data_IF_743285424328
#
_entry.id   IF_743285424328
#
_cell.length_a   1.000
_cell.length_b   1.000
_cell.length_c   1.000
_cell.angle_alpha   90.00
_cell.angle_beta   90.00
_cell.angle_gamma   90.00
#
_symmetry.space_group_name_H-M   'P 1'
#
loop_
_entity.id
_entity.type
_entity.pdbx_description
1 polymer ?
#
# COMPACT_ATOMS: atom_id res chain seq x y z
N UNK A 1 -2.51 -18.85 -1.77
CA UNK A 1 -1.39 -19.78 -2.54
C UNK A 1 -0.12 -18.62 -2.29
N UNK A 2 1.01 -19.25 -1.55
CA UNK A 2 1.87 -18.27 -1.42
C UNK A 2 2.22 -17.79 -2.58
N UNK A 3 2.72 -16.34 -2.60
CA UNK A 3 3.17 -15.87 -3.83
C UNK A 3 4.39 -16.10 -4.32
N UNK A 4 4.46 -16.83 -5.44
CA UNK A 4 5.93 -18.01 -6.06
C UNK A 4 6.78 -16.94 -6.70
N UNK A 5 6.33 -15.25 -6.55
CA UNK A 5 7.45 -14.00 -7.04
C UNK A 5 8.03 -13.32 -5.93
N UNK A 6 9.51 -13.85 -6.88
CA UNK A 6 10.76 -13.20 -6.26
C UNK A 6 11.05 -11.60 -6.58
N UNK A 7 11.85 -10.67 -5.67
CA UNK A 7 12.26 -9.57 -6.27
C UNK A 7 13.39 -9.92 -7.11
N UNK A 8 13.37 -8.89 -7.94
CA UNK A 8 14.30 -8.53 -8.72
C UNK A 8 15.44 -7.30 -8.76
N UNK A 9 14.69 -6.82 -8.01
CA UNK A 9 15.18 -5.44 -7.51
C UNK A 9 15.36 -4.34 -8.77
N UNK A 10 14.80 -4.52 -9.82
CA UNK A 10 14.95 -3.53 -10.84
C UNK A 10 13.66 -2.93 -10.65
N UNK A 11 13.15 -1.57 -10.57
CA UNK A 11 12.65 -0.64 -10.34
C UNK A 11 11.92 -0.69 -11.98
N UNK A 12 10.56 -0.34 -12.02
CA UNK A 12 9.85 -0.01 -13.13
C UNK A 12 9.11 1.18 -12.40
N UNK A 13 8.50 1.99 -14.24
CA UNK A 13 7.34 2.73 -13.65
C UNK A 13 6.47 3.40 -14.73
N UNK A 14 5.59 4.11 -14.80
CA UNK A 14 4.44 4.28 -15.42
C UNK A 14 4.34 5.80 -15.53
N UNK A 15 3.76 6.09 -17.38
CA UNK A 15 4.07 7.20 -17.37
C UNK A 15 2.69 8.22 -16.43
N UNK A 16 3.52 9.41 -16.20
CA UNK A 16 2.75 10.60 -15.14
C UNK A 16 1.25 11.23 -15.24
N UNK A 17 0.73 11.32 -16.66
CA UNK A 17 -0.49 11.34 -16.84
C UNK A 17 -1.38 10.38 -16.59
N UNK A 18 -1.24 9.04 -16.14
CA UNK A 18 -1.70 7.66 -16.00
C UNK A 18 -1.73 7.33 -14.41
N UNK A 19 -3.06 7.33 -14.23
CA UNK A 19 -3.54 6.94 -12.72
C UNK A 19 -3.76 5.38 -12.92
N UNK A 20 -3.20 4.48 -11.95
CA UNK A 20 -3.29 3.48 -11.25
C UNK A 20 -5.06 2.95 -10.98
N UNK A 21 -6.05 2.71 -10.91
CA UNK A 21 -7.49 2.70 -10.08
C UNK A 21 -7.61 1.21 -10.03
N UNK A 22 -8.05 0.89 -8.65
CA UNK A 22 -8.72 -0.27 -8.29
C UNK A 22 -9.82 -0.23 -6.78
N UNK A 23 -10.42 -1.10 -6.91
CA UNK A 23 -11.62 -1.20 -5.85
C UNK A 23 -11.61 -2.26 -5.42
N UNK A 24 -11.95 -2.75 -4.42
CA UNK A 24 -12.25 -3.63 -3.74
C UNK A 24 -13.64 -4.06 -2.57
N UNK A 25 -13.64 -4.92 -2.32
CA UNK A 25 -14.87 -5.48 -1.22
C UNK A 25 -14.69 -4.72 0.06
N UNK A 26 -14.73 -5.21 0.94
CA UNK A 26 -14.74 -5.07 2.57
C UNK A 26 -13.39 -6.10 3.26
N UNK A 27 -13.28 -7.05 2.41
CA UNK A 27 -12.12 -8.04 2.38
C UNK A 27 -10.84 -8.06 1.91
N UNK A 28 -10.77 -6.57 1.40
CA UNK A 28 -9.98 -6.38 0.60
C UNK A 28 -9.39 -6.71 -1.27
N UNK A 29 -10.53 -7.61 -1.64
CA UNK A 29 -10.96 -8.59 -2.66
C UNK A 29 -11.18 -7.79 -3.92
N UNK A 30 -10.35 -7.76 -4.92
CA UNK A 30 -10.30 -6.80 -6.17
C UNK A 30 -11.70 -7.02 -6.77
N UNK A 31 -12.13 -6.14 -7.15
CA UNK A 31 -13.97 -6.01 -7.98
C UNK A 31 -13.77 -5.11 -9.15
N UNK A 32 -12.66 -4.26 -8.91
CA UNK A 32 -12.54 -3.80 -10.52
C UNK A 32 -10.79 -2.92 -10.24
N UNK A 33 -9.92 -3.55 -11.53
CA UNK A 33 -9.26 -2.63 -11.88
C UNK A 33 -9.08 -1.98 -13.32
N UNK A 34 -8.33 -0.77 -13.45
CA UNK A 34 -8.15 -0.27 -14.87
C UNK A 34 -7.13 -0.81 -15.65
N UNK A 35 -7.30 -0.16 -17.15
CA UNK A 35 -5.96 -0.91 -17.88
C UNK A 35 -4.79 -0.60 -17.48
N UNK A 36 -4.18 0.67 -16.71
CA UNK A 36 -3.22 0.69 -16.12
C UNK A 36 -2.51 -0.18 -14.93
N UNK A 37 -3.81 -0.42 -14.13
CA UNK A 37 -3.25 -1.38 -12.92
C UNK A 37 -2.85 -2.70 -13.81
N UNK A 38 -3.16 -3.01 -14.95
CA UNK A 38 -3.05 -4.48 -15.39
C UNK A 38 -1.67 -4.20 -16.57
N UNK A 39 -1.21 -2.79 -17.33
CA UNK A 39 -0.20 -2.76 -17.82
C UNK A 39 1.04 -3.10 -17.42
N UNK A 40 1.03 -1.99 -15.68
CA UNK A 40 2.02 -2.16 -14.96
C UNK A 40 2.03 -2.92 -14.06
N UNK A 41 1.01 -3.52 -13.52
CA UNK A 41 1.61 -4.74 -12.89
C UNK A 41 1.78 -5.93 -13.24
N UNK A 42 1.39 -6.25 -14.90
CA UNK A 42 1.66 -7.45 -15.44
C UNK A 42 1.09 -8.51 -15.09
N UNK A 43 -0.02 -8.39 -14.71
CA UNK A 43 -1.26 -9.38 -14.69
C UNK A 43 -2.46 -9.14 -15.15
N UNK A 44 -3.22 -9.98 -15.97
CA UNK A 44 -4.51 -9.92 -16.11
C UNK A 44 -5.87 -9.36 -16.01
N UNK A 45 -6.56 -8.98 -15.99
CA UNK A 45 -8.26 -9.12 -15.54
C UNK A 45 -8.68 -10.10 -14.89
N UNK A 46 -8.23 -11.47 -15.52
CA UNK A 46 -8.92 -13.10 -14.81
C UNK A 46 -7.86 -13.45 -13.73
N UNK A 47 -6.97 -12.65 -13.62
CA UNK A 47 -6.21 -13.08 -12.80
C UNK A 47 -6.28 -12.05 -11.32
N UNK A 48 -6.18 -11.47 -11.24
CA UNK A 48 -6.58 -10.05 -10.24
C UNK A 48 -8.36 -10.17 -9.75
N UNK A 49 -9.10 -10.30 -10.53
CA UNK A 49 -10.55 -10.31 -10.14
C UNK A 49 -10.89 -11.55 -8.90
N UNK A 50 -11.08 -11.02 -7.59
CA UNK A 50 -11.54 -11.62 -6.49
C UNK A 50 -10.59 -11.79 -5.72
N UNK A 51 -9.72 -11.26 -6.37
CA UNK A 51 -7.58 -11.89 -5.37
C UNK A 51 -7.77 -10.81 -4.40
N UNK A 52 -6.94 -11.17 -3.54
CA UNK A 52 -6.73 -9.76 -2.34
C UNK A 52 -5.87 -9.03 -2.92
N UNK A 53 -5.90 -7.60 -2.79
CA UNK A 53 -5.11 -6.77 -3.31
C UNK A 53 -3.41 -6.94 -3.41
N UNK A 54 -3.32 -7.74 -1.73
CA UNK A 54 -1.76 -7.87 -2.05
C UNK A 54 -1.12 -8.78 -2.72
N UNK A 55 -2.30 -9.30 -3.66
CA UNK A 55 -1.35 -9.56 -4.62
C UNK A 55 -0.22 -9.12 -5.75
N UNK A 56 -0.40 -7.65 -5.48
CA UNK A 56 0.54 -6.88 -5.99
C UNK A 56 1.69 -6.31 -4.84
N UNK A 57 1.58 -6.76 -3.37
CA UNK A 57 2.60 -6.37 -2.59
C UNK A 57 3.67 -6.56 -2.34
N UNK A 58 4.77 -5.80 -2.20
CA UNK A 58 6.00 -5.67 -2.33
C UNK A 58 6.65 -6.42 -1.07
N UNK A 59 7.43 -7.50 -0.81
CA UNK A 59 7.95 -7.95 0.36
C UNK A 59 8.52 -6.85 1.82
N UNK A 60 9.30 -5.65 1.04
CA UNK A 60 9.73 -4.71 1.57
C UNK A 60 8.67 -4.00 2.06
N UNK A 61 7.19 -3.77 1.92
CA UNK A 61 7.09 -3.10 2.32
C UNK A 61 6.87 -3.23 3.58
N UNK A 62 6.34 -2.44 4.94
CA UNK A 62 6.12 -3.17 6.08
C UNK A 62 4.61 -3.27 6.58
N UNK A 63 4.57 -4.18 7.36
CA UNK A 63 3.04 -4.71 7.54
C UNK A 63 2.76 -3.70 8.58
N UNK A 64 3.25 -2.88 9.18
CA UNK A 64 2.39 -1.74 9.97
C UNK A 64 1.84 -0.81 9.25
N UNK A 65 2.52 0.14 7.80
CA UNK A 65 1.87 0.46 7.38
C UNK A 65 0.68 0.34 6.96
N UNK A 66 0.24 -1.06 6.28
CA UNK A 66 -0.57 -1.75 6.11
C UNK A 66 -1.60 -1.72 6.99
N UNK A 67 -1.55 -2.14 8.37
CA UNK A 67 -1.97 -1.85 9.78
C UNK A 67 -2.83 -0.72 9.20
N UNK A 68 -2.04 0.52 9.60
CA UNK A 68 -2.80 1.56 9.78
C UNK A 68 -3.65 1.92 8.49
N UNK A 69 -3.54 1.79 7.42
CA UNK A 69 -4.77 1.82 6.13
C UNK A 69 -5.28 1.05 6.24
N UNK A 70 -5.48 0.16 6.90
CA UNK A 70 -6.79 -0.86 7.05
C UNK A 70 -7.03 0.09 8.53
N UNK A 71 -6.40 -0.12 9.70
CA UNK A 71 -7.27 0.83 10.46
C UNK A 71 -7.61 2.21 10.32
N UNK A 72 -7.79 2.88 9.21
CA UNK A 72 -8.19 3.97 8.77
C UNK A 72 -8.83 4.07 8.32
N UNK A 73 -8.86 3.41 6.99
CA UNK A 73 -10.57 3.14 6.28
C UNK A 73 -11.55 1.87 6.48
N UNK A 74 -11.16 1.14 7.17
CA UNK A 74 -12.30 0.46 8.07
C UNK A 74 -13.03 1.83 9.17
N UNK A 75 -12.07 2.87 9.67
CA UNK A 75 -12.84 3.41 10.33
C UNK A 75 -13.37 4.77 9.73
N UNK A 76 -13.70 4.60 8.22
CA UNK A 76 -14.47 5.78 7.84
C UNK A 76 -13.08 6.54 7.32
N UNK A 77 -11.89 6.86 7.39
CA UNK A 77 -10.91 7.59 7.20
C UNK A 77 -10.73 7.40 5.65
N UNK A 78 -9.90 8.36 4.88
CA UNK A 78 -9.10 7.96 4.00
C UNK A 78 -7.60 7.88 4.34
N UNK A 79 -6.83 7.89 3.40
CA UNK A 79 -5.18 7.64 4.08
C UNK A 79 -4.33 7.82 2.69
N UNK A 80 -2.75 8.68 2.24
CA UNK A 80 -2.35 8.63 2.05
C UNK A 80 -1.36 7.95 1.96
N UNK A 81 -0.33 7.49 1.41
CA UNK A 81 0.70 6.73 1.57
C UNK A 81 1.60 6.45 0.57
N UNK A 82 2.82 6.37 0.28
CA UNK A 82 3.82 5.83 -0.89
C UNK A 82 3.67 4.17 -0.65
N UNK A 83 3.81 3.38 -1.61
CA UNK A 83 3.92 2.23 -1.63
C UNK A 83 4.33 1.39 -2.87
N UNK A 84 5.28 0.48 -2.30
CA UNK A 84 6.11 -0.61 -3.07
C UNK A 84 5.21 -1.68 -3.55
N UNK A 85 4.82 -1.69 -4.36
CA UNK A 85 4.32 -2.66 -5.31
C UNK A 85 5.18 -3.43 -6.26
N UNK A 86 4.94 -4.81 -6.63
CA UNK A 86 5.65 -5.61 -7.38
C UNK A 86 4.77 -6.33 -8.60
N UNK A 87 5.09 -6.51 -9.65
CA UNK A 87 4.74 -7.05 -10.87
C UNK A 87 4.77 -8.43 -11.14
N UNK A 88 3.76 -9.15 -11.49
CA UNK A 88 4.27 -10.46 -12.25
C UNK A 88 5.79 -11.30 -12.03
N UNK A 89 6.43 -10.08 -12.74
CA UNK A 89 7.93 -10.53 -13.26
C UNK A 89 9.19 -10.65 -12.25
N UNK A 90 8.24 -9.77 -11.16
CA UNK A 90 8.94 -9.62 -9.92
C UNK A 90 9.79 -8.27 -10.18
N UNK A 91 9.71 -7.16 -10.92
CA UNK A 91 10.20 -5.97 -10.58
C UNK A 91 9.17 -5.29 -9.57
N UNK A 92 9.74 -4.44 -9.26
CA UNK A 92 8.73 -3.40 -8.09
C UNK A 92 8.59 -1.91 -8.72
N UNK A 93 7.84 -1.06 -8.16
CA UNK A 93 7.04 0.08 -8.77
C UNK A 93 6.82 0.62 -7.49
N UNK A 94 7.42 2.23 -7.34
CA UNK A 94 6.53 2.93 -6.35
C UNK A 94 5.24 4.02 -6.60
N UNK A 95 4.30 3.77 -5.79
CA UNK A 95 2.70 4.56 -5.97
C UNK A 95 2.91 5.72 -5.23
N UNK A 96 2.31 7.07 -5.19
CA UNK A 96 1.87 7.47 -4.11
C UNK A 96 0.05 7.20 -3.94
N UNK A 97 -0.28 6.67 -3.17
CA UNK A 97 -1.34 6.30 -3.20
C UNK A 97 -2.64 6.97 -2.53
N UNK A 98 -3.84 7.12 -2.63
CA UNK A 98 -5.14 8.17 -2.08
C UNK A 98 -6.09 6.56 -1.88
N UNK A 99 -6.60 6.23 -0.73
CA UNK A 99 -7.53 5.18 -0.33
C UNK A 99 -8.55 5.53 0.22
N UNK A 100 -9.77 5.63 -0.24
CA UNK A 100 -10.96 5.80 0.80
C UNK A 100 -11.89 4.98 0.22
N UNK A 101 -12.75 5.00 1.15
CA UNK A 101 -14.00 4.27 1.56
C UNK A 101 -14.77 4.84 0.99
N UNK A 102 -15.69 3.44 0.51
CA UNK A 102 -17.11 3.95 -0.31
C UNK A 102 -18.10 3.41 0.46
N UNK A 103 -19.81 3.98 0.30
CA UNK A 103 -20.52 4.27 1.40
C UNK A 103 -21.84 4.03 0.68
N UNK A 104 -22.66 2.93 0.92
CA UNK A 104 -23.88 2.67 0.48
C UNK A 104 -25.07 3.64 0.54
N UNK A 105 -26.44 3.46 0.20
CA UNK A 105 -27.38 4.63 0.38
C UNK A 105 -27.50 4.34 2.29
N UNK A 106 -27.60 3.74 2.66
CA UNK A 106 -27.67 3.30 4.34
C UNK A 106 -26.49 4.29 4.98
N UNK A 107 -25.77 4.85 4.25
CA UNK A 107 -23.98 5.40 4.78
C UNK A 107 -22.78 4.02 5.39
N UNK A 108 -23.57 2.82 5.15
CA UNK A 108 -22.36 1.82 5.77
C UNK A 108 -21.21 2.18 5.08
N UNK A 109 -20.32 1.23 4.92
CA UNK A 109 -19.14 0.85 4.00
C UNK A 109 -19.47 -0.28 3.30
N UNK A 110 -19.75 0.44 2.18
CA UNK A 110 -19.61 -0.68 0.62
C UNK A 110 -17.94 -1.47 0.34
N UNK A 111 -17.31 -0.78 0.43
CA UNK A 111 -16.06 -1.11 0.27
C UNK A 111 -15.02 -0.27 0.14
N UNK A 112 -13.71 -0.31 -0.87
CA UNK A 112 -12.73 0.71 -0.47
C UNK A 112 -12.25 0.85 -2.09
N UNK A 113 -11.95 2.48 -2.09
CA UNK A 113 -10.93 2.66 -3.65
C UNK A 113 -10.05 3.00 -3.44
N UNK A 114 -9.30 2.88 -4.79
CA UNK A 114 -7.32 3.44 -4.60
C UNK A 114 -7.16 3.81 -5.78
N UNK A 115 -6.45 5.25 -5.51
CA UNK A 115 -5.98 6.14 -6.57
C UNK A 115 -4.81 6.07 -6.56
N UNK A 116 -3.88 5.96 -7.56
CA UNK A 116 -2.19 5.80 -7.38
C UNK A 116 -1.82 6.54 -8.76
N UNK A 117 -0.57 7.67 -8.45
CA UNK A 117 0.31 8.03 -9.14
C UNK A 117 1.44 7.65 -9.33
N UNK A 118 2.34 8.23 -10.39
CA UNK A 118 3.59 8.23 -10.27
C UNK A 118 4.27 9.47 -8.66
N UNK A 119 5.01 8.74 -7.83
CA UNK A 119 5.47 9.57 -6.54
C UNK A 119 6.69 10.51 -7.00
N UNK A 120 6.87 11.04 -6.38
CA UNK A 120 8.23 12.09 -6.67
C UNK A 120 9.36 11.12 -5.69
N UNK A 121 10.71 11.21 -6.80
CA UNK A 121 11.15 10.55 -6.21
C UNK A 121 12.34 11.37 -5.12
N UNK A 122 11.93 12.12 -4.72
CA UNK A 122 12.57 12.70 -3.50
C UNK A 122 11.64 12.76 -1.98
N UNK A 123 9.87 12.23 -2.23
CA UNK A 123 9.46 11.49 -1.82
C UNK A 123 9.35 9.76 -1.00
N UNK A 124 10.09 9.07 -2.26
CA UNK A 124 10.24 7.78 -2.07
C UNK A 124 11.61 7.66 -1.53
N UNK A 125 12.66 8.69 -1.87
CA UNK A 125 14.06 8.68 -0.93
C UNK A 125 13.69 8.58 0.69
N UNK A 126 12.99 10.18 1.21
CA UNK A 126 12.43 10.80 2.08
C UNK A 126 11.61 9.22 2.66
N UNK A 127 11.11 8.74 2.39
CA UNK A 127 10.06 8.07 3.13
C UNK A 127 11.01 6.36 3.35
N UNK A 128 10.87 6.09 2.30
CA UNK A 128 12.04 4.59 2.08
C UNK A 128 12.74 4.23 3.94
N UNK A 129 13.98 5.00 4.21
CA UNK A 129 14.56 4.63 5.78
C UNK A 129 13.17 4.82 6.80
N UNK A 130 12.71 5.32 6.83
CA UNK A 130 11.09 4.31 7.99
C UNK A 130 11.19 3.24 7.39
N UNK A 131 10.49 2.85 6.48
CA UNK A 131 9.95 1.70 5.56
C UNK A 131 11.56 0.51 6.19
N UNK A 132 12.26 0.70 5.72
CA UNK A 132 13.54 0.24 6.25
C UNK A 132 13.46 -0.34 8.18
N UNK A 133 13.39 0.78 8.50
CA UNK A 133 13.65 0.64 10.16
C UNK A 133 11.80 -0.19 10.34
N UNK A 134 10.81 0.45 10.01
CA UNK A 134 10.19 -0.65 10.45
C UNK A 134 10.00 -2.46 10.13
N UNK A 135 10.20 -2.21 8.61
CA UNK A 135 10.60 -3.63 8.15
C UNK A 135 11.95 -4.71 9.25
N UNK A 136 12.56 -3.88 9.23
CA UNK A 136 13.77 -4.07 10.48
C UNK A 136 13.10 -4.92 12.00
N UNK A 137 12.83 -3.85 11.86
CA UNK A 137 11.63 -4.47 13.67
C UNK A 137 10.79 -5.52 13.32
N UNK A 138 10.04 -5.33 12.22
CA UNK A 138 9.36 -6.37 12.58
C UNK A 138 9.89 -8.09 12.31
N UNK A 139 11.19 -7.54 11.39
CA UNK A 139 11.82 -9.27 11.02
C UNK A 139 13.14 -9.44 12.71
N UNK A 140 13.32 -8.24 13.59
CA UNK A 140 13.69 -8.83 14.95
C UNK A 140 13.04 -9.67 15.96
N UNK A 141 11.62 -9.41 16.06
CA UNK A 141 11.06 -10.41 16.42
C UNK A 141 10.64 -11.95 16.35
N UNK A 142 10.56 -12.32 17.38
CA UNK A 142 10.15 -14.09 17.49
C UNK A 142 9.20 -14.65 16.32
N UNK A 143 7.81 -13.59 16.28
CA UNK A 143 6.70 -13.84 15.79
C UNK A 143 6.36 -12.50 15.02
N UNK A 144 5.27 -13.24 13.70
CA UNK A 144 4.47 -12.13 13.08
C UNK A 144 3.77 -11.34 13.69
N UNK A 145 3.19 -11.40 14.81
CA UNK A 145 2.48 -10.52 15.73
C UNK A 145 3.61 -9.23 16.50
N UNK A 146 4.39 -10.09 17.18
CA UNK A 146 4.68 -9.38 17.98
C UNK A 146 5.70 -7.56 17.12
N UNK A 147 6.41 -8.75 15.80
CA UNK A 147 6.77 -7.40 14.94
C UNK A 147 6.41 -6.79 14.42
N UNK A 148 5.01 -6.93 14.15
CA UNK A 148 3.82 -6.20 13.68
C UNK A 148 3.80 -4.88 14.91
N UNK A 149 2.92 -5.94 16.46
CA UNK A 149 2.83 -4.74 17.49
C UNK A 149 3.95 -4.20 18.04
N UNK A 150 5.47 -3.92 17.52
CA UNK A 150 6.40 -3.32 17.64
C UNK A 150 6.84 -2.17 16.56
N UNK A 151 6.72 -2.83 15.32
CA UNK A 151 6.60 -2.04 14.48
C UNK A 151 5.53 -0.62 14.45
N UNK A 152 4.66 -1.21 14.35
CA UNK A 152 3.09 -0.34 14.87
C UNK A 152 3.53 0.73 15.89
N UNK A 153 3.79 0.72 16.45
CA UNK A 153 4.26 1.61 17.70
C UNK A 153 5.12 2.51 17.35
N UNK A 154 6.12 1.91 16.87
CA UNK A 154 7.46 2.58 16.71
C UNK A 154 6.69 3.86 15.07
N UNK A 155 5.89 3.69 14.28
CA UNK A 155 5.48 4.11 13.59
C UNK A 155 4.27 5.55 13.82
N UNK A 156 3.75 4.97 15.31
CA UNK A 156 3.05 5.91 15.84
C UNK A 156 3.61 7.04 16.71
N UNK A 157 5.15 6.43 16.97
CA UNK A 157 5.97 6.86 17.88
C UNK A 157 6.63 8.29 16.85
N UNK A 158 7.32 7.90 15.77
CA UNK A 158 7.58 8.74 14.56
C UNK A 158 6.36 9.56 14.09
N UNK A 159 5.08 9.37 14.10
CA UNK A 159 4.19 10.36 13.98
C UNK A 159 3.96 11.10 14.82
N UNK A 160 3.71 10.71 16.12
CA UNK A 160 3.94 11.64 16.92
C UNK A 160 5.09 12.68 17.24
N UNK A 161 6.43 12.42 17.13
CA UNK A 161 7.09 13.19 17.44
C UNK A 161 7.41 14.37 16.52
N UNK A 162 6.66 14.05 15.00
CA UNK A 162 6.65 15.38 14.41
C UNK A 162 5.46 15.77 14.62
N UNK A 163 4.92 15.78 15.22
CA UNK A 163 3.76 16.55 15.77
C UNK A 163 2.36 16.99 14.40
N UNK A 164 2.44 15.79 13.77
CA UNK A 164 1.46 15.46 12.39
C UNK A 164 0.72 14.48 12.63
N UNK A 165 -0.33 14.63 12.05
CA UNK A 165 -0.85 12.98 11.39
C UNK A 165 0.27 12.39 10.33
N UNK A 166 -0.29 11.01 10.03
CA UNK A 166 0.30 10.12 8.86
C UNK A 166 0.56 11.00 7.29
N UNK A 167 -0.57 11.52 7.57
CA UNK A 167 -1.16 11.85 5.88
C UNK A 167 -0.61 13.34 5.85
N UNK A 168 -0.69 14.59 6.48
CA UNK A 168 0.40 15.44 6.78
C UNK A 168 1.99 15.34 5.94
N UNK A 169 1.86 13.88 7.31
CA UNK A 169 3.92 13.64 6.77
C UNK A 169 3.98 13.08 5.33
N UNK A 170 3.18 12.33 4.76
CA UNK A 170 3.07 12.02 3.49
C UNK A 170 3.35 13.01 2.34
N UNK A 171 2.26 14.00 2.48
CA UNK A 171 1.78 14.99 1.66
C UNK A 171 2.69 16.34 2.13
N UNK A 172 3.48 16.02 2.74
CA UNK A 172 4.72 17.53 2.68
C UNK A 172 5.89 17.00 2.25
N UNK A 173 5.72 15.37 1.65
CA UNK A 173 7.16 14.92 0.84
C UNK A 173 7.21 15.24 -0.65
#
# INVERSE_FOLDING_TARGET
MKNTIHPTGREVSFDNGNIIVSKTDLKGRICYANRTFYSVSGFDEREVDGQPHSIIRHPDMPRAVFKLLWDRILGGDEIFAYVKNMTRSGDHYWVFAHVTPSFDTAGNIAGFHSNRRVPRRSAVGAIEPLYDTLSRIEASHRNAREGLEASSRHLSEFVTAQRKTYDEIVLAL
#
